data_IF_868089024755
#
_entry.id   IF_868089024755
#
_cell.length_a   1.000
_cell.length_b   1.000
_cell.length_c   1.000
_cell.angle_alpha   90.00
_cell.angle_beta   90.00
_cell.angle_gamma   90.00
#
_symmetry.space_group_name_H-M   'P 1'
#
loop_
_entity.id
_entity.type
_entity.pdbx_description
1 polymer ?
#
# COMPACT_ATOMS: atom_id res chain seq x y z
N UNK A 1 -8.36 -4.61 17.25
CA UNK A 1 -7.42 -5.34 17.02
C UNK A 1 -7.21 -6.39 17.81
N UNK A 2 -6.29 -7.20 17.56
CA UNK A 2 -6.72 -8.61 18.06
C UNK A 2 -4.75 -8.94 18.94
N UNK A 3 -4.39 -8.02 18.96
CA UNK A 3 -3.34 -8.02 19.90
C UNK A 3 -3.27 -6.53 20.14
N UNK A 4 -2.87 -6.46 21.63
CA UNK A 4 -2.30 -4.82 22.06
C UNK A 4 -1.42 -3.72 21.87
N UNK A 5 -0.96 -3.11 21.76
CA UNK A 5 0.22 -2.44 21.68
C UNK A 5 0.86 -2.40 23.23
N UNK A 6 2.58 -2.69 22.69
CA UNK A 6 3.36 -2.01 24.41
C UNK A 6 3.17 -0.70 24.22
N UNK A 7 3.21 -0.55 25.88
CA UNK A 7 3.83 0.77 26.32
C UNK A 7 5.14 1.50 25.55
N UNK A 8 4.90 2.95 25.18
CA UNK A 8 6.25 3.14 24.05
C UNK A 8 7.52 3.30 25.32
N UNK A 9 7.68 3.13 26.32
CA UNK A 9 8.77 2.80 26.72
C UNK A 9 9.64 1.60 26.42
N UNK A 10 8.49 0.33 26.44
CA UNK A 10 9.36 -0.66 26.00
C UNK A 10 9.92 -1.53 24.92
N UNK A 11 9.60 -0.32 23.70
CA UNK A 11 10.34 -0.78 22.50
C UNK A 11 12.01 0.20 22.47
N UNK A 12 12.70 -0.66 21.94
CA UNK A 12 14.40 0.43 21.58
C UNK A 12 13.65 1.75 21.74
N UNK A 13 15.20 1.98 22.10
CA UNK A 13 15.19 3.48 22.38
C UNK A 13 14.61 4.28 20.85
N UNK A 14 15.33 3.55 19.26
CA UNK A 14 15.65 4.25 18.00
C UNK A 14 14.18 3.64 17.42
N UNK A 15 13.25 3.20 18.04
CA UNK A 15 11.98 2.98 17.30
C UNK A 15 10.67 3.90 18.15
N UNK A 16 11.48 4.45 19.28
CA UNK A 16 11.14 5.69 20.18
C UNK A 16 10.94 6.56 19.31
N UNK A 17 12.22 7.18 19.14
CA UNK A 17 12.73 8.04 18.26
C UNK A 17 12.26 7.94 16.80
N UNK A 18 11.81 6.75 15.93
CA UNK A 18 10.62 6.57 14.79
C UNK A 18 9.55 7.52 15.11
N UNK A 19 8.91 6.31 15.93
CA UNK A 19 7.53 7.17 16.55
C UNK A 19 7.33 8.73 17.07
N UNK A 20 8.16 9.02 17.90
CA UNK A 20 8.19 10.43 17.91
C UNK A 20 7.72 11.53 16.72
N UNK A 21 8.95 10.86 15.51
CA UNK A 21 8.52 11.65 14.13
C UNK A 21 7.70 11.33 13.71
N UNK A 22 7.03 10.24 12.98
CA UNK A 22 6.29 10.23 12.91
C UNK A 22 4.43 10.28 13.23
N UNK A 23 4.49 10.73 14.75
CA UNK A 23 3.57 11.48 15.45
C UNK A 23 3.77 13.13 15.11
N UNK A 24 4.47 13.44 15.09
CA UNK A 24 5.10 14.84 14.72
C UNK A 24 4.52 15.09 13.09
N UNK A 25 4.61 14.44 12.31
CA UNK A 25 4.38 14.42 11.06
C UNK A 25 3.20 13.71 10.37
N UNK A 26 2.23 12.98 11.20
CA UNK A 26 0.85 12.50 11.33
C UNK A 26 -0.27 12.74 12.25
N UNK A 27 0.36 13.41 13.09
CA UNK A 27 -0.32 13.87 14.60
C UNK A 27 -0.92 12.49 15.20
N UNK A 28 -0.45 11.34 14.60
CA UNK A 28 -0.11 10.09 15.40
C UNK A 28 0.37 9.42 15.01
N UNK A 29 0.69 8.09 15.98
CA UNK A 29 1.57 7.11 15.70
C UNK A 29 0.82 5.57 14.80
N UNK A 30 1.00 5.36 13.84
CA UNK A 30 0.59 4.18 12.82
C UNK A 30 0.77 2.72 13.72
N UNK A 31 -0.88 2.52 14.25
CA UNK A 31 -0.77 1.18 14.70
C UNK A 31 -0.36 0.14 14.22
N UNK A 32 -0.15 -0.39 12.67
CA UNK A 32 0.93 -1.29 12.21
C UNK A 32 2.29 -0.88 12.65
N UNK A 33 2.61 0.01 12.87
CA UNK A 33 4.31 0.49 13.24
C UNK A 33 4.34 -0.12 14.50
N UNK A 34 3.34 0.32 15.74
CA UNK A 34 3.68 -0.36 17.16
C UNK A 34 3.44 -1.85 17.10
N UNK A 35 2.61 -2.32 16.29
CA UNK A 35 2.90 -4.26 16.03
C UNK A 35 3.91 -4.94 15.52
N UNK A 36 4.37 -4.41 14.18
CA UNK A 36 5.40 -4.61 13.44
C UNK A 36 6.54 -4.69 14.56
N UNK A 37 6.75 -3.05 15.47
CA UNK A 37 7.62 -2.98 16.22
C UNK A 37 7.73 -4.34 17.46
N UNK A 38 6.96 -4.64 18.24
CA UNK A 38 7.18 -5.67 19.00
C UNK A 38 7.89 -6.38 18.88
N UNK A 39 8.16 -6.79 17.32
CA UNK A 39 9.49 -7.74 16.61
C UNK A 39 10.19 -6.88 16.27
N UNK A 40 11.08 -6.21 16.41
CA UNK A 40 12.07 -5.27 16.03
C UNK A 40 12.71 -5.09 14.79
N UNK A 41 13.38 -6.70 14.24
CA UNK A 41 13.82 -7.05 13.38
C UNK A 41 13.34 -6.96 12.22
N UNK A 42 12.14 -7.61 12.46
CA UNK A 42 11.33 -7.46 11.38
C UNK A 42 10.48 -6.23 11.15
N UNK A 43 10.06 -4.78 12.28
CA UNK A 43 9.66 -4.06 12.19
C UNK A 43 10.66 -3.22 10.79
N UNK A 44 12.38 -3.59 11.26
CA UNK A 44 13.57 -2.55 10.20
C UNK A 44 13.38 -3.22 9.26
N UNK A 45 12.91 -4.81 8.54
CA UNK A 45 13.31 -5.15 7.36
C UNK A 45 11.79 -4.80 6.53
N UNK A 46 10.73 -4.65 7.20
CA UNK A 46 9.30 -4.58 6.50
C UNK A 46 9.50 -2.61 6.27
N UNK A 47 10.41 -1.88 7.39
CA UNK A 47 10.68 -0.36 7.24
C UNK A 47 11.58 -0.31 6.34
N UNK A 48 12.65 -1.43 5.78
CA UNK A 48 13.66 -0.63 4.58
C UNK A 48 13.20 -1.20 3.30
N UNK A 49 12.27 -2.47 3.38
CA UNK A 49 11.41 -2.85 2.35
C UNK A 49 10.75 -1.34 1.57
N UNK A 50 9.66 -0.80 2.56
CA UNK A 50 8.89 0.08 2.45
C UNK A 50 9.85 1.46 1.75
N UNK A 51 10.53 1.92 2.15
CA UNK A 51 11.37 2.49 2.01
C UNK A 51 11.96 2.26 0.67
N UNK A 52 12.64 1.30 0.09
CA UNK A 52 13.15 0.88 -1.32
C UNK A 52 11.73 1.36 -2.42
N UNK A 53 10.78 0.56 -2.11
CA UNK A 53 9.19 0.99 -2.79
C UNK A 53 9.41 2.21 -2.86
N UNK A 54 8.68 3.20 -2.54
CA UNK A 54 8.72 4.37 -2.03
C UNK A 54 9.65 5.46 -2.49
N UNK A 55 10.53 4.75 -3.03
CA UNK A 55 11.30 6.02 -3.26
C UNK A 55 11.30 7.12 -4.94
N UNK A 56 11.99 8.31 -4.12
CA UNK A 56 11.46 9.31 -5.29
C UNK A 56 11.89 8.86 -6.93
N UNK A 57 13.06 8.09 -6.96
CA UNK A 57 13.60 7.21 -8.44
C UNK A 57 12.91 5.98 -8.74
N UNK A 58 11.44 6.17 -8.54
CA UNK A 58 10.97 4.63 -9.02
C UNK A 58 10.33 5.21 -10.78
N UNK A 59 10.79 3.69 -11.21
CA UNK A 59 10.12 3.93 -12.49
C UNK A 59 8.12 3.87 -12.61
N UNK A 60 8.01 3.77 -11.75
CA UNK A 60 6.50 4.10 -11.26
C UNK A 60 6.17 5.16 -10.91
N UNK A 61 4.96 5.76 -11.26
CA UNK A 61 4.65 7.18 -11.42
C UNK A 61 4.07 7.26 -9.31
N UNK A 62 4.35 8.19 -8.63
CA UNK A 62 3.67 8.25 -7.46
C UNK A 62 1.80 7.92 -7.32
N UNK A 63 1.37 8.48 -8.16
CA UNK A 63 -0.27 8.03 -8.54
C UNK A 63 -0.29 6.40 -8.90
N UNK A 64 0.14 6.42 -9.45
CA UNK A 64 0.14 4.77 -10.29
C UNK A 64 0.43 3.75 -8.71
N UNK A 65 1.70 3.90 -8.07
CA UNK A 65 1.96 3.38 -6.56
C UNK A 65 0.31 3.11 -6.02
N UNK A 66 0.01 4.55 -5.76
CA UNK A 66 -0.94 4.47 -4.56
C UNK A 66 -2.42 3.49 -5.27
N UNK A 67 -2.97 4.35 -6.85
CA UNK A 67 -3.65 3.31 -6.95
C UNK A 67 -3.34 1.95 -6.74
N UNK A 68 -2.15 1.07 -7.28
CA UNK A 68 -2.14 -0.09 -6.68
C UNK A 68 -2.01 -0.40 -5.04
N UNK A 69 -1.11 0.30 -4.47
CA UNK A 69 -1.66 -0.22 -3.26
C UNK A 69 -3.49 0.23 -2.25
N UNK A 70 -4.13 1.29 -3.19
CA UNK A 70 -5.13 0.97 -2.34
C UNK A 70 -6.16 -0.35 -3.18
N UNK A 71 -5.67 -0.59 -4.36
CA UNK A 71 -6.39 -1.74 -5.09
C UNK A 71 -6.34 -3.58 -4.10
N UNK A 72 -4.94 -3.37 -3.77
CA UNK A 72 -4.60 -4.44 -3.12
C UNK A 72 -5.26 -4.81 -1.60
N UNK A 73 -5.00 -2.92 -0.87
CA UNK A 73 -5.93 -2.86 0.24
C UNK A 73 -7.16 -2.97 0.33
N UNK A 74 -8.03 -2.81 -0.28
CA UNK A 74 -9.55 -3.27 -0.92
C UNK A 74 -10.05 -4.30 -1.12
N UNK A 75 -9.12 -5.60 -1.45
CA UNK A 75 -9.20 -7.28 -2.07
C UNK A 75 -8.66 -7.54 -0.46
N UNK A 76 -7.81 -7.75 0.15
CA UNK A 76 -7.52 -8.05 1.33
C UNK A 76 -8.01 -7.36 2.70
N UNK A 77 -9.41 -6.67 1.99
CA UNK A 77 -10.40 -6.08 3.70
C UNK A 77 -9.42 -5.61 4.94
N UNK A 78 -8.25 -4.77 3.96
CA UNK A 78 -7.72 -4.05 5.44
C UNK A 78 -7.95 -3.00 5.39
N UNK A 79 -8.98 -2.51 6.41
CA UNK A 79 -9.61 -0.86 6.68
C UNK A 79 -8.42 0.09 6.54
N UNK A 80 -7.30 0.01 7.79
CA UNK A 80 -6.14 0.64 8.08
C UNK A 80 -5.96 0.97 6.91
N UNK A 81 -5.19 0.22 5.64
CA UNK A 81 -4.39 0.24 4.42
C UNK A 81 -5.29 0.91 3.78
N UNK A 82 -6.61 0.61 3.53
CA UNK A 82 -7.35 1.51 2.14
C UNK A 82 -7.43 3.21 3.02
N UNK A 83 -7.71 3.67 4.35
CA UNK A 83 -7.78 4.75 4.75
C UNK A 83 -6.46 5.60 4.55
N UNK A 84 -5.22 4.54 4.81
CA UNK A 84 -4.06 5.92 4.95
C UNK A 84 -3.41 5.87 3.28
N UNK A 85 -3.52 4.61 2.35
CA UNK A 85 -3.20 4.90 0.68
C UNK A 85 -4.42 5.77 -0.18
N UNK A 86 -5.26 5.57 0.44
CA UNK A 86 -6.38 6.45 -0.14
C UNK A 86 -6.02 8.16 0.61
N UNK A 87 -5.41 8.39 1.85
CA UNK A 87 -4.71 9.84 1.82
C UNK A 87 -3.90 10.30 1.20
N UNK A 88 -2.93 9.16 0.97
CA UNK A 88 -1.90 9.40 0.04
C UNK A 88 -2.03 9.64 -1.70
N UNK A 89 -3.14 8.60 -2.18
CA UNK A 89 -3.83 8.82 -3.57
C UNK A 89 -4.39 10.54 -3.78
N UNK A 90 -4.93 10.20 -2.81
CA UNK A 90 -5.45 12.23 -2.85
C UNK A 90 -4.53 13.11 -2.84
N UNK A 91 -3.39 12.82 -2.28
CA UNK A 91 -2.13 14.33 -1.84
C UNK A 91 -1.56 14.15 -3.65
N UNK A 92 -1.37 12.70 -3.46
CA UNK A 92 -0.64 12.56 -5.28
C UNK A 92 -1.28 12.89 -6.67
N UNK A 93 -2.65 13.07 -6.41
CA UNK A 93 -3.51 12.61 -7.55
C UNK A 93 -4.30 14.50 -7.30
N UNK A 94 -4.55 15.16 -6.36
CA UNK A 94 -5.19 16.53 -6.19
C UNK A 94 -6.59 16.20 -6.45
N UNK A 95 -7.36 14.87 -6.45
CA UNK A 95 -8.59 14.37 -6.33
C UNK A 95 -8.91 12.92 -5.81
N UNK A 96 -10.11 12.93 -5.47
CA UNK A 96 -10.70 11.82 -4.78
C UNK A 96 -10.82 10.77 -5.94
N UNK A 97 -11.57 11.12 -6.95
CA UNK A 97 -12.48 10.65 -8.16
C UNK A 97 -11.78 9.11 -8.64
N UNK A 98 -10.67 8.73 -9.30
CA UNK A 98 -10.05 7.65 -9.18
C UNK A 98 -10.32 7.14 -8.02
N UNK A 99 -9.99 7.19 -6.77
CA UNK A 99 -10.20 6.81 -5.41
C UNK A 99 -11.78 6.14 -5.24
N UNK A 100 -12.14 6.76 -5.60
CA UNK A 100 -13.90 6.63 -5.55
C UNK A 100 -14.18 5.24 -6.44
N UNK A 101 -13.61 5.32 -7.76
CA UNK A 101 -13.83 4.58 -9.16
C UNK A 101 -13.35 3.37 -9.09
N UNK A 102 -12.31 3.03 -7.83
CA UNK A 102 -10.91 2.19 -8.35
C UNK A 102 -11.85 0.62 -7.79
N UNK A 103 -12.97 0.53 -7.35
CA UNK A 103 -13.83 -0.74 -6.90
C UNK A 103 -14.39 -1.22 -8.68
N UNK A 104 -14.67 -0.03 -9.57
CA UNK A 104 -15.63 -0.66 -11.12
C UNK A 104 -14.43 0.10 -11.81
N UNK A 105 -13.11 0.41 -11.99
CA UNK A 105 -12.19 0.69 -12.65
C UNK A 105 -12.30 0.44 -14.16
N UNK A 106 -12.93 -0.59 -14.20
CA UNK A 106 -12.42 -1.45 -15.76
C UNK A 106 -13.48 -0.66 -16.63
N UNK A 107 -14.94 -0.22 -15.62
CA UNK A 107 -16.02 0.77 -16.56
C UNK A 107 -15.88 2.26 -16.60
N UNK A 108 -14.55 2.64 -15.72
CA UNK A 108 -14.82 3.59 -15.49
C UNK A 108 -13.52 4.64 -16.37
N UNK A 109 -14.39 6.05 -17.18
CA UNK A 109 -13.33 6.95 -18.24
C UNK A 109 -12.39 7.30 -17.32
N UNK A 110 -12.14 7.26 -15.92
CA UNK A 110 -11.10 7.93 -14.97
C UNK A 110 -9.82 7.21 -15.44
N UNK A 111 -9.77 5.76 -15.69
CA UNK A 111 -8.56 5.12 -15.87
C UNK A 111 -8.01 5.30 -17.15
N UNK A 112 -6.51 5.41 -17.18
CA UNK A 112 -6.48 5.53 -18.42
C UNK A 112 -5.71 3.79 -19.20
N UNK A 113 -5.12 3.34 -20.16
CA UNK A 113 -5.00 2.15 -20.83
C UNK A 113 -3.88 1.61 -19.81
N UNK A 114 -2.71 2.26 -19.43
CA UNK A 114 -1.71 2.27 -18.49
C UNK A 114 -1.97 1.80 -16.90
N UNK A 115 -3.21 2.53 -16.55
CA UNK A 115 -3.45 2.03 -15.58
C UNK A 115 -4.51 1.10 -15.22
N UNK A 116 -5.59 0.74 -16.10
CA UNK A 116 -5.83 -0.43 -16.65
C UNK A 116 -5.48 -1.39 -16.37
N UNK A 117 -3.98 -1.53 -17.36
CA UNK A 117 -3.50 -3.18 -17.59
C UNK A 117 -2.94 -3.51 -15.83
N UNK A 118 -2.08 -2.28 -14.98
CA UNK A 118 -1.57 -2.01 -13.96
C UNK A 118 -3.02 -2.41 -12.92
N UNK A 119 -3.89 -2.17 -12.86
CA UNK A 119 -4.91 -2.42 -12.05
C UNK A 119 -5.25 -4.48 -12.43
N UNK A 120 -5.54 -4.88 -13.42
CA UNK A 120 -5.67 -5.81 -13.50
C UNK A 120 -4.69 -6.95 -13.31
N UNK A 121 -3.60 -6.12 -13.85
CA UNK A 121 -2.12 -7.47 -13.12
C UNK A 121 -2.05 -7.37 -11.25
N UNK A 122 -2.47 -6.25 -10.70
CA UNK A 122 -2.48 -5.69 -9.21
C UNK A 122 -3.55 -7.04 -8.99
N UNK A 123 -5.07 -7.49 -9.72
CA UNK A 123 -6.01 -7.90 -9.10
C UNK A 123 -4.93 -9.57 -9.20
N UNK A 124 -4.98 -10.22 -10.35
CA UNK A 124 -4.69 -11.54 -11.09
C UNK A 124 -3.45 -11.60 -9.74
N UNK A 125 -2.35 -11.16 -9.48
CA UNK A 125 -1.52 -11.13 -8.47
C UNK A 125 -2.13 -11.41 -7.15
N UNK A 126 -3.22 -10.72 -6.87
CA UNK A 126 -4.00 -10.37 -5.74
C UNK A 126 -4.88 -11.61 -5.19
N UNK A 127 -5.77 -11.74 -5.97
CA UNK A 127 -6.50 -12.98 -5.78
C UNK A 127 -5.85 -14.11 -6.01
N UNK A 128 -6.45 -15.41 -5.04
CA UNK A 128 -6.08 -16.49 -4.68
C UNK A 128 -6.42 -17.32 -6.33
N UNK A 129 -7.33 -17.26 -6.68
CA UNK A 129 -8.26 -17.73 -7.75
C UNK A 129 -7.87 -17.24 -9.03
N UNK A 130 -6.77 -16.42 -10.00
CA UNK A 130 -6.90 -15.60 -10.53
C UNK A 130 -5.22 -15.77 -10.97
N UNK A 131 -4.66 -15.75 -11.88
CA UNK A 131 -3.36 -16.10 -12.60
C UNK A 131 -2.83 -14.98 -13.66
N UNK A 132 -1.62 -14.72 -13.30
CA UNK A 132 -1.12 -13.62 -14.46
C UNK A 132 -0.72 -14.79 -16.03
N UNK A 133 -1.59 -14.14 -16.97
CA UNK A 133 -1.45 -14.22 -18.42
C UNK A 133 -0.13 -13.70 -19.06
N UNK A 134 0.09 -14.94 -20.18
CA UNK A 134 0.65 -14.23 -20.83
C UNK A 134 0.51 -12.90 -21.84
N UNK A 135 -0.50 -12.95 -22.32
CA UNK A 135 -0.78 -11.80 -22.97
C UNK A 135 -0.82 -10.31 -22.09
N UNK A 136 -1.47 -11.22 -20.61
CA UNK A 136 -1.33 -9.74 -19.55
C UNK A 136 0.04 -8.90 -19.60
N UNK A 137 1.03 -9.96 -19.63
CA UNK A 137 2.32 -9.83 -19.57
C UNK A 137 3.13 -9.11 -20.53
N UNK A 138 2.34 -9.94 -21.86
CA UNK A 138 2.65 -8.84 -23.38
C UNK A 138 1.89 -7.30 -23.31
N UNK A 139 1.01 -6.88 -22.63
CA UNK A 139 0.35 -5.52 -22.38
C UNK A 139 0.56 -5.11 -21.75
N UNK A 140 1.73 -5.52 -20.36
CA UNK A 140 2.51 -4.53 -19.35
C UNK A 140 4.24 -4.33 -19.95
N UNK A 141 4.20 -4.98 -20.93
CA UNK A 141 5.82 -4.79 -21.36
C UNK A 141 5.41 -3.58 -22.42
N UNK A 142 3.89 -3.34 -23.14
CA UNK A 142 3.85 -1.65 -23.72
C UNK A 142 4.31 -0.59 -22.63
N UNK A 143 4.02 -0.62 -21.58
CA UNK A 143 4.67 0.37 -20.57
C UNK A 143 5.76 0.24 -20.18
N UNK A 144 6.23 -1.02 -19.62
CA UNK A 144 7.21 -1.07 -19.03
C UNK A 144 8.28 -2.09 -19.76
N UNK A 145 9.54 -1.58 -18.90
CA UNK A 145 11.08 -2.63 -18.84
C UNK A 145 10.70 -3.40 -17.98
N UNK A 146 11.41 -4.46 -17.75
CA UNK A 146 11.72 -5.25 -16.63
C UNK A 146 11.85 -5.11 -15.61
N UNK A 147 12.43 -3.76 -15.10
CA UNK A 147 13.02 -3.45 -13.72
C UNK A 147 11.52 -2.72 -13.37
N UNK A 148 10.76 -2.25 -14.00
CA UNK A 148 9.24 -1.62 -13.91
C UNK A 148 8.61 -2.49 -14.00
N UNK A 149 8.44 -3.55 -14.41
CA UNK A 149 7.64 -5.03 -13.97
C UNK A 149 7.68 -5.65 -12.41
N UNK A 150 9.39 -5.67 -12.33
CA UNK A 150 9.87 -6.25 -11.04
C UNK A 150 9.51 -5.48 -10.02
N UNK A 151 9.76 -4.32 -10.13
CA UNK A 151 8.68 -2.86 -9.22
C UNK A 151 7.71 -3.16 -8.77
N UNK A 152 6.99 -3.31 -9.89
CA UNK A 152 5.15 -3.03 -9.34
C UNK A 152 5.27 -4.53 -8.88
N UNK A 153 5.86 -5.34 -9.65
CA UNK A 153 5.39 -6.55 -8.88
C UNK A 153 5.70 -7.03 -6.77
N UNK A 154 6.82 -6.14 -7.14
CA UNK A 154 7.46 -6.31 -5.58
C UNK A 154 6.47 -5.46 -4.99
N UNK A 155 5.73 -4.09 -5.23
CA UNK A 155 4.91 -3.42 -4.86
C UNK A 155 3.31 -3.84 -4.66
N UNK A 156 3.26 -4.67 -5.45
CA UNK A 156 2.16 -5.04 -4.57
C UNK A 156 1.90 -6.37 -4.21
N UNK A 157 3.30 -7.11 -3.88
CA UNK A 157 3.50 -8.14 -2.98
C UNK A 157 3.83 -7.89 -1.64
N UNK A 158 4.79 -6.93 -1.86
CA UNK A 158 4.45 -6.00 -0.14
C UNK A 158 3.35 -5.75 0.13
N UNK A 159 2.28 -5.01 -0.64
CA UNK A 159 1.20 -4.64 -0.30
C UNK A 159 0.07 -5.81 0.22
N UNK A 160 0.36 -6.82 -0.50
CA UNK A 160 -0.16 -7.95 0.34
C UNK A 160 -0.26 -8.71 1.64
N UNK A 161 1.58 -8.78 1.48
CA UNK A 161 1.65 -8.41 3.05
C UNK A 161 1.57 -7.75 3.90
N UNK A 162 1.73 -6.33 4.03
CA UNK A 162 0.96 -5.61 4.76
C UNK A 162 -0.50 -5.38 5.25
N UNK A 163 -0.97 -5.84 4.17
CA UNK A 163 -2.58 -5.51 3.74
C UNK A 163 -3.00 -6.71 4.98
N UNK A 164 -2.67 -8.13 4.43
CA UNK A 164 -2.99 -9.09 5.06
C UNK A 164 -2.10 -9.49 6.51
N UNK A 165 -1.34 -8.86 6.81
CA UNK A 165 -0.88 -8.85 8.20
C UNK A 165 -1.85 -7.93 9.11
N UNK A 166 -2.10 -6.96 8.71
CA UNK A 166 -3.02 -5.75 9.01
C UNK A 166 -4.70 -6.06 9.06
N UNK A 167 -4.78 -6.53 8.36
CA UNK A 167 -6.54 -7.27 8.40
C UNK A 167 -6.52 -8.46 9.17
N UNK A 168 -5.45 -9.66 9.14
CA UNK A 168 -5.39 -10.36 10.18
C UNK A 168 -5.21 -10.25 11.57
N UNK A 169 -4.83 -9.06 11.97
CA UNK A 169 -4.59 -8.69 13.17
C UNK A 169 -5.93 -7.54 13.81
N UNK A 170 -6.57 -7.21 12.93
CA UNK A 170 -7.94 -6.08 12.89
C UNK A 170 -7.56 -4.93 13.77
N UNK A 171 -6.48 -4.48 12.69
CA UNK A 171 -5.93 -3.16 12.77
C UNK A 171 -7.30 -1.68 12.22
N UNK A 172 -8.02 -1.23 13.11
CA UNK A 172 -8.45 -0.59 12.53
C UNK A 172 -7.96 0.99 12.14
N UNK A 173 -9.45 1.26 10.78
CA UNK A 173 -8.55 2.78 10.35
C UNK A 173 -8.54 3.73 11.32
N UNK A 174 -7.26 4.66 10.96
CA UNK A 174 -7.17 5.96 11.84
C UNK A 174 -7.51 7.29 11.78
N UNK A 175 -8.59 7.79 10.30
CA UNK A 175 -8.72 8.73 9.88
C UNK A 175 -7.91 9.60 8.94
N UNK A 176 -6.67 8.78 8.38
CA UNK A 176 -5.94 9.37 7.77
C UNK A 176 -6.55 10.30 6.19
N UNK A 177 -7.60 9.65 5.88
CA UNK A 177 -8.67 9.79 4.57
C UNK A 177 -9.87 10.30 5.17
N UNK A 178 -9.61 11.97 5.57
CA UNK A 178 -10.99 12.64 5.27
C UNK A 178 -12.28 12.39 4.25
N UNK A 179 -12.81 12.02 3.74
CA UNK A 179 -13.68 12.33 2.40
C UNK A 179 -14.69 13.70 3.39
N UNK A 180 -14.61 14.68 2.48
CA UNK A 180 -15.69 15.74 2.92
C UNK A 180 -16.78 15.28 2.57
#
# INVERSE_FOLDING_TARGET
MRITEKPLNQYPWYLRLFFWNQKRRYKQIMKPALLWARVPRLFNAVALLYGTLDRKKSPLSPVLRSLVTVRVSQINWCHFCVDINSSLLLKRSGSMDKGLALENWRDSDLFDDQEKVVLEYTEAITYTDQQVTDELMARLRHFFDDEGIIELTGLIAFQNLSSKFNSALDVPPQGFCQIP
#
